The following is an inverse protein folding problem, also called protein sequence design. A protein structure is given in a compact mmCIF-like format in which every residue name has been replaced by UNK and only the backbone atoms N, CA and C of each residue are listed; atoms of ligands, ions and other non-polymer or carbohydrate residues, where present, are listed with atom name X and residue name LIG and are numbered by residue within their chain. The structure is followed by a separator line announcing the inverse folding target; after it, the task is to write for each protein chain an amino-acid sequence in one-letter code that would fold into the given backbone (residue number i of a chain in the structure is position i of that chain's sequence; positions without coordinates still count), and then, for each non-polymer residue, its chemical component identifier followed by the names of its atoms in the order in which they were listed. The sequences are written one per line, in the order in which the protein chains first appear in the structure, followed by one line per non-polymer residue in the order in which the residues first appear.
data_IF_509178024513
#
_entry.id   IF_509178024513
#
_cell.length_a   1.000
_cell.length_b   1.000
_cell.length_c   1.000
_cell.angle_alpha   90.00
_cell.angle_beta   90.00
_cell.angle_gamma   90.00
#
_symmetry.space_group_name_H-M   'P 1'
#
loop_
_entity.id
_entity.type
_entity.pdbx_description
1 polymer ?
#
# COMPACT_ATOMS: atom_id res chain seq x y z
N UNK A 1 -1.22 -9.98 -11.63
CA UNK A 1 -0.39 -8.88 -11.77
C UNK A 1 -0.88 -7.73 -10.57
N UNK A 2 -0.06 -6.90 -10.83
CA UNK A 2 0.11 -5.82 -9.48
C UNK A 2 -0.12 -4.31 -10.51
N UNK A 3 -1.25 -3.72 -10.46
CA UNK A 3 -0.82 -2.32 -11.21
C UNK A 3 -1.15 -1.17 -9.91
N UNK A 4 -0.67 -0.06 -10.07
CA UNK A 4 -0.81 1.37 -9.81
C UNK A 4 -1.21 2.20 -10.65
N UNK A 5 -2.50 3.24 -10.08
CA UNK A 5 -2.37 4.53 -10.75
C UNK A 5 -2.52 5.47 -10.06
N UNK A 6 -1.94 6.75 -10.00
CA UNK A 6 -0.01 6.64 -10.82
C UNK A 6 1.08 5.90 -10.80
N UNK A 7 1.97 5.54 -11.26
CA UNK A 7 3.23 5.00 -11.49
C UNK A 7 4.20 5.90 -10.72
N UNK A 8 4.01 7.92 -10.86
CA UNK A 8 4.80 8.04 -9.75
C UNK A 8 3.85 9.41 -9.58
N UNK A 9 4.39 9.84 -8.09
CA UNK A 9 3.76 11.31 -7.25
C UNK A 9 4.85 11.01 -6.15
N UNK A 10 3.90 12.19 -5.30
CA UNK A 10 4.81 12.45 -4.33
C UNK A 10 4.35 12.00 -3.14
N UNK A 11 4.97 12.12 -2.01
CA UNK A 11 4.67 11.04 -0.88
C UNK A 11 3.99 12.20 -0.09
N UNK A 12 2.87 11.46 0.06
CA UNK A 12 1.91 11.78 1.72
C UNK A 12 0.76 13.09 0.31
N UNK A 13 0.62 13.08 -0.44
CA UNK A 13 0.03 14.07 -1.38
C UNK A 13 -0.73 12.66 -2.73
N UNK A 14 0.11 12.23 -3.10
CA UNK A 14 -0.39 11.43 -4.08
C UNK A 14 -1.15 10.27 -3.77
N UNK A 15 -2.27 10.18 -3.71
CA UNK A 15 -3.08 8.82 -3.82
C UNK A 15 -2.63 7.41 -4.60
N UNK A 16 -1.83 6.45 -4.27
CA UNK A 16 -2.09 5.45 -5.30
C UNK A 16 -3.43 4.32 -5.08
N UNK A 17 -3.86 4.46 -6.73
CA UNK A 17 -5.13 3.15 -6.64
C UNK A 17 -3.83 1.81 -6.97
N UNK A 18 -4.35 1.18 -5.85
CA UNK A 18 -3.65 -0.10 -6.16
C UNK A 18 -4.36 -1.36 -6.73
N UNK A 19 -4.03 -2.14 -7.17
CA UNK A 19 -4.82 -2.75 -7.91
C UNK A 19 -3.99 -4.36 -8.43
N UNK A 20 -4.72 -5.59 -8.11
CA UNK A 20 -4.16 -6.97 -8.62
C UNK A 20 -5.42 -7.70 -9.27
N UNK A 21 -4.64 -8.07 -10.04
CA UNK A 21 -6.02 -8.98 -11.03
C UNK A 21 -5.25 -10.16 -11.40
N UNK A 22 -6.06 -10.86 -12.32
CA UNK A 22 -5.43 -12.16 -12.95
C UNK A 22 -5.04 -13.12 -11.91
N UNK A 23 -5.87 -13.42 -10.90
CA UNK A 23 -5.60 -14.62 -10.29
C UNK A 23 -6.45 -15.57 -10.50
N UNK A 24 -6.22 -16.81 -11.00
CA UNK A 24 -7.13 -17.66 -11.28
C UNK A 24 -6.67 -19.00 -10.33
N UNK A 25 -7.56 -19.39 -9.88
CA UNK A 25 -7.49 -20.60 -8.84
C UNK A 25 -9.24 -21.93 -9.05
N UNK A 26 -8.84 -23.25 -8.59
CA UNK A 26 -9.92 -23.92 -8.92
C UNK A 26 -11.19 -23.36 -7.97
N UNK A 27 -12.59 -23.91 -8.51
CA UNK A 27 -14.03 -23.52 -7.88
C UNK A 27 -14.30 -23.73 -6.34
N UNK A 28 -13.22 -24.68 -6.23
CA UNK A 28 -13.18 -25.00 -4.74
C UNK A 28 -12.54 -24.68 -3.81
N UNK A 29 -11.50 -24.04 -4.46
CA UNK A 29 -10.57 -22.70 -3.56
C UNK A 29 -10.91 -21.53 -3.56
N UNK A 30 -11.86 -21.31 -4.29
CA UNK A 30 -12.62 -19.68 -4.00
C UNK A 30 -13.20 -19.48 -3.12
N UNK A 31 -13.54 -18.27 -2.25
CA UNK A 31 -12.80 -17.10 -2.93
C UNK A 31 -11.87 -16.99 -2.10
N UNK A 32 -10.70 -16.23 -3.08
CA UNK A 32 -9.47 -15.58 -2.69
C UNK A 32 -9.64 -14.60 -1.75
N UNK A 33 -8.29 -14.37 -0.68
CA UNK A 33 -7.72 -13.49 -0.07
C UNK A 33 -6.99 -12.39 -0.57
N UNK A 34 -7.03 -11.20 -0.76
CA UNK A 34 -5.85 -10.14 -1.28
C UNK A 34 -5.10 -10.02 0.00
N UNK A 35 -4.08 -9.64 -0.28
CA UNK A 35 -3.26 -8.75 1.20
C UNK A 35 -2.44 -7.93 0.30
N UNK A 36 -2.22 -6.32 0.38
CA UNK A 36 -1.48 -5.91 -0.41
C UNK A 36 -0.70 -4.80 0.00
N UNK A 37 0.72 -4.81 0.47
CA UNK A 37 1.92 -4.37 0.96
C UNK A 37 2.42 -3.64 0.63
N UNK A 38 3.64 -2.92 0.78
CA UNK A 38 4.86 -2.42 -0.06
C UNK A 38 6.05 -1.86 1.17
N UNK A 39 7.52 -2.08 0.52
CA UNK A 39 8.34 -1.76 0.80
C UNK A 39 9.36 -1.16 -0.02
N UNK A 40 10.40 -0.15 0.76
CA UNK A 40 11.62 0.32 0.02
C UNK A 40 12.71 0.06 -0.02
N UNK A 41 13.49 -0.84 0.63
CA UNK A 41 14.70 -1.64 0.97
C UNK A 41 14.52 -2.80 1.14
N UNK A 42 13.70 -3.42 1.70
CA UNK A 42 13.58 -4.76 2.61
C UNK A 42 12.18 -5.15 2.47
N UNK A 43 12.47 -6.70 1.76
CA UNK A 43 10.76 -7.58 1.52
C UNK A 43 10.71 -8.08 3.16
N UNK A 44 11.27 -7.98 3.97
CA UNK A 44 11.82 -8.21 5.73
C UNK A 44 10.67 -6.87 6.43
N UNK A 45 10.46 -6.09 5.70
CA UNK A 45 9.74 -4.95 6.51
C UNK A 45 8.71 -4.40 5.60
N UNK A 46 7.63 -5.11 5.67
CA UNK A 46 6.55 -4.67 4.73
C UNK A 46 5.51 -4.02 5.72
N UNK A 47 5.31 -2.86 4.94
CA UNK A 47 4.15 -1.77 5.35
C UNK A 47 2.94 -2.49 4.84
N UNK A 48 1.68 -3.18 5.77
CA UNK A 48 0.44 -3.62 5.34
C UNK A 48 -0.40 -1.92 4.90
N UNK A 49 -1.12 -2.06 3.59
CA UNK A 49 -1.69 -1.29 3.00
C UNK A 49 -2.75 -1.64 3.25
N UNK A 50 -3.16 -3.36 3.61
CA UNK A 50 -4.42 -2.97 3.24
C UNK A 50 -4.72 -4.81 4.04
N UNK A 51 -5.02 -5.59 4.60
CA UNK A 51 -5.27 -6.34 5.73
C UNK A 51 -5.98 -7.14 4.70
N UNK A 52 -5.97 -9.03 4.98
CA UNK A 52 -6.79 -9.78 3.75
C UNK A 52 -8.18 -9.59 4.06
N UNK A 53 -8.58 -9.15 2.41
CA UNK A 53 -9.91 -9.01 2.67
C UNK A 53 -9.78 -9.55 0.76
N UNK A 54 -11.70 -9.84 0.56
CA UNK A 54 -11.48 -10.45 -0.99
C UNK A 54 -11.55 -9.28 -1.76
N UNK A 55 -11.35 -7.63 -1.85
CA UNK A 55 -11.47 -7.05 -2.29
C UNK A 55 -9.64 -6.51 -2.89
N UNK A 56 -9.90 -7.01 -4.30
CA UNK A 56 -8.44 -7.02 -4.91
C UNK A 56 -7.73 -5.39 -5.02
N UNK A 57 -8.30 -4.45 -4.40
CA UNK A 57 -7.99 -2.72 -4.21
C UNK A 57 -7.75 -2.23 -3.40
N UNK A 58 -7.25 -1.26 -3.19
CA UNK A 58 -6.98 0.18 -2.32
C UNK A 58 -6.43 1.02 -2.57
N UNK A 59 -7.07 2.00 -2.40
CA UNK A 59 -6.29 3.51 -2.34
C UNK A 59 -5.49 3.76 -1.52
N UNK A 60 -4.23 4.18 -1.09
CA UNK A 60 -3.35 4.79 -0.15
C UNK A 60 -2.61 5.67 -0.88
N UNK A 61 -2.29 6.56 0.24
CA UNK A 61 -0.95 7.76 0.15
C UNK A 61 -0.02 6.62 0.79
N UNK A 62 1.19 6.46 -0.06
CA UNK A 62 2.26 6.28 0.11
C UNK A 62 3.29 7.16 0.63
N UNK A 63 4.50 6.33 1.58
CA UNK A 63 5.85 6.92 1.93
C UNK A 63 6.67 6.93 0.70
N UNK A 64 8.04 8.07 1.13
CA UNK A 64 9.04 8.75 -0.25
C UNK A 64 9.58 7.04 -0.17
N UNK A 65 10.18 6.91 -0.89
CA UNK A 65 11.15 5.63 -1.58
C UNK A 65 12.10 6.41 -0.94
N UNK A 66 13.84 5.76 -0.84
CA UNK A 66 14.47 5.90 -0.53
C UNK A 66 15.49 6.49 -1.79
N UNK A 67 16.05 7.80 -1.18
CA UNK A 67 16.51 8.64 -2.86
C UNK A 67 18.10 7.92 -2.88
N UNK A 68 18.76 6.78 -2.62
CA UNK A 68 19.70 5.44 -2.67
C UNK A 68 18.98 4.95 -3.97
N UNK A 69 18.17 4.88 -4.27
CA UNK A 69 17.12 3.63 -4.94
C UNK A 69 16.06 4.31 -5.85
N UNK A 70 16.50 5.83 -5.88
CA UNK A 70 15.93 6.70 -6.93
C UNK A 70 14.46 7.00 -6.35
N UNK A 71 14.10 6.68 -5.00
CA UNK A 71 12.99 6.87 -4.76
C UNK A 71 11.65 6.00 -5.03
N UNK A 72 12.51 4.90 -5.16
CA UNK A 72 11.93 3.40 -5.81
C UNK A 72 11.15 3.31 -4.54
N UNK A 73 9.50 2.29 -4.72
CA UNK A 73 8.73 1.57 -3.79
C UNK A 73 7.90 0.40 -4.63
N UNK A 74 8.64 -0.52 -3.85
CA UNK A 74 8.26 -1.83 -4.26
C UNK A 74 6.92 -2.21 -3.87
N UNK A 75 5.62 -2.64 -4.58
CA UNK A 75 4.70 -2.53 -4.15
C UNK A 75 4.40 -5.11 -4.18
N UNK A 76 4.08 -5.18 -3.54
CA UNK A 76 3.45 -6.18 -3.22
C UNK A 76 1.94 -6.85 -2.63
N UNK A 77 1.63 -7.88 -3.98
CA UNK A 77 -0.29 -8.25 -3.67
C UNK A 77 0.27 -10.04 -2.92
N UNK A 78 -0.21 -10.09 -2.88
CA UNK A 78 -0.31 -12.02 -2.10
C UNK A 78 -2.01 -12.56 -2.44
N UNK A 79 -1.84 -13.22 -2.95
CA UNK A 79 -3.27 -13.66 -3.05
C UNK A 79 -3.08 -14.93 -2.05
N UNK A 80 -4.18 -15.86 -1.45
CA UNK A 80 -4.43 -16.58 -0.75
C UNK A 80 -6.07 -17.43 -1.14
N UNK A 81 -5.71 -18.50 -1.08
CA UNK A 81 -6.83 -19.58 -1.07
C UNK A 81 -7.58 -19.68 0.26
N UNK A 82 -8.81 -20.56 0.20
CA UNK A 82 -9.33 -21.09 1.81
C UNK A 82 -8.18 -22.05 2.12
N UNK A 83 -7.80 -22.80 1.43
CA UNK A 83 -6.16 -23.99 2.17
C UNK A 83 -4.80 -23.90 2.17
N UNK A 84 -4.99 -22.43 2.16
CA UNK A 84 -3.49 -21.46 2.45
C UNK A 84 -2.76 -21.34 1.27
N UNK A 85 -2.49 -21.81 0.18
CA UNK A 85 -1.89 -21.75 -0.58
C UNK A 85 -1.28 -20.30 -0.81
N UNK A 86 -0.46 -19.61 -0.90
CA UNK A 86 -0.68 -18.27 -1.28
C UNK A 86 0.51 -18.01 -2.71
N UNK A 87 0.14 -17.08 -3.19
CA UNK A 87 0.81 -16.54 -4.36
C UNK A 87 1.22 -15.22 -4.31
N UNK A 88 2.39 -14.52 -4.78
CA UNK A 88 2.67 -12.90 -4.90
C UNK A 88 3.07 -12.56 -6.27
N UNK A 89 2.67 -11.31 -6.30
CA UNK A 89 2.65 -10.58 -7.14
C UNK A 89 3.61 -9.29 -6.99
N UNK A 90 4.16 -8.56 -7.33
CA UNK A 90 4.93 -7.20 -7.35
C UNK A 90 5.23 -6.26 -8.55
N UNK A 91 4.93 -5.23 -7.98
CA UNK A 91 5.32 -3.68 -9.14
C UNK A 91 5.84 -2.66 -8.68
N UNK A 92 6.56 -1.64 -8.96
CA UNK A 92 7.48 -0.72 -8.98
C UNK A 92 6.54 0.67 -8.77
N UNK A 93 6.69 1.58 -7.94
CA UNK A 93 6.18 3.02 -7.96
C UNK A 93 7.50 4.22 -7.71
N UNK A 94 7.57 4.97 -8.32
CA UNK A 94 8.51 6.23 -7.76
C UNK A 94 7.43 7.29 -6.94
N UNK A 95 7.65 7.19 -5.36
CA UNK A 95 7.58 8.33 -4.80
C UNK A 95 8.58 9.60 -4.28
N UNK A 96 7.93 10.42 -4.89
CA UNK A 96 9.65 11.37 -4.43
C UNK A 96 9.40 12.26 -3.42
N UNK A 97 10.14 12.90 -2.79
CA UNK A 97 9.32 13.08 -1.46
C UNK A 97 9.20 14.93 -1.53
N UNK A 98 8.34 15.23 -0.51
CA UNK A 98 7.67 16.44 -0.70
C UNK A 98 8.51 17.78 -0.57
N UNK A 99 8.34 18.71 -1.47
CA UNK A 99 8.92 19.52 -2.21
C UNK A 99 9.33 20.86 -0.67
N UNK A 100 8.91 21.36 0.17
CA UNK A 100 8.43 21.99 1.01
C UNK A 100 7.92 21.88 2.90
N UNK A 101 8.60 22.13 3.35
CA UNK A 101 7.78 21.85 4.47
C UNK A 101 6.76 22.42 5.44
N UNK A 102 6.42 23.42 4.26
CA UNK A 102 4.51 24.13 4.63
C UNK A 102 4.00 22.89 3.80
N UNK A 103 3.91 22.32 2.79
CA UNK A 103 3.26 20.85 2.10
C UNK A 103 3.52 19.79 2.84
N UNK A 104 4.75 19.98 3.91
CA UNK A 104 5.15 18.40 4.63
C UNK A 104 3.52 18.77 5.78
N UNK A 105 3.50 19.86 6.47
CA UNK A 105 2.94 20.58 7.59
C UNK A 105 1.53 20.16 7.25
N UNK A 106 1.22 20.80 6.25
CA UNK A 106 -0.20 20.63 5.52
C UNK A 106 -0.77 19.12 5.40
N UNK A 107 0.04 18.47 4.93
CA UNK A 107 -0.38 17.21 4.77
C UNK A 107 -0.57 16.08 6.10
N UNK A 108 0.61 16.60 6.67
CA UNK A 108 1.10 16.14 8.26
C UNK A 108 -0.40 16.43 9.18
N UNK A 109 -0.67 17.59 9.10
CA UNK A 109 -2.07 17.94 9.45
C UNK A 109 -3.19 17.57 9.27
N UNK A 110 -3.39 17.63 8.14
CA UNK A 110 -4.67 16.40 6.91
C UNK A 110 -4.61 15.26 7.47
N UNK A 111 -3.31 14.50 7.27
CA UNK A 111 -3.16 12.95 7.93
C UNK A 111 -3.91 13.04 9.28
N UNK A 112 -3.55 14.33 10.29
CA UNK A 112 -3.68 14.17 11.90
C UNK A 112 -5.24 14.22 12.20
N UNK A 113 -6.30 15.14 11.38
CA UNK A 113 -7.64 15.41 11.27
C UNK A 113 -8.03 14.52 10.70
N UNK A 114 -7.75 13.66 9.92
CA UNK A 114 -8.38 12.13 9.24
C UNK A 114 -8.16 11.27 9.96
N UNK A 115 -6.87 11.14 10.97
CA UNK A 115 -7.40 10.38 12.05
C UNK A 115 -8.04 11.12 13.06
N UNK A 116 -8.05 11.53 13.51
CA UNK A 116 -9.00 12.05 14.78
C UNK A 116 -10.71 12.18 14.44
N UNK A 117 -10.87 12.04 13.07
CA UNK A 117 -12.51 12.11 12.41
C UNK A 117 -12.80 10.29 12.53
N UNK A 118 -11.53 9.98 11.91
CA UNK A 118 -12.00 8.04 11.76
C UNK A 118 -12.15 7.68 13.48
N UNK A 119 -11.90 8.27 14.96
CA UNK A 119 -12.66 8.14 15.80
C UNK A 119 -12.10 6.47 16.36
N UNK A 120 -11.22 6.19 16.03
CA UNK A 120 -11.06 4.36 16.75
C UNK A 120 -9.80 5.51 18.25
N UNK A 121 -10.59 5.11 19.31
CA UNK A 121 -9.99 5.62 20.65
C UNK A 121 -8.98 4.64 21.06
N UNK A 122 -8.67 3.16 20.52
CA UNK A 122 -7.80 2.12 20.91
C UNK A 122 -6.27 1.84 20.57
N UNK A 123 -5.86 2.53 19.94
CA UNK A 123 -4.46 2.69 19.07
C UNK A 123 -3.32 3.49 20.09
N UNK A 124 -3.45 4.41 21.13
CA UNK A 124 -2.61 5.05 21.35
C UNK A 124 -2.00 4.41 22.39
N UNK A 125 -1.25 3.67 22.34
CA UNK A 125 0.14 2.88 23.70
C UNK A 125 1.36 3.62 23.02
N UNK A 126 1.37 4.29 24.00
CA UNK A 126 2.66 4.94 24.04
C UNK A 126 4.19 3.97 23.87
#
# INVERSE_FOLDING_TARGET
VVTSGPATGTALTTTYLITTSLWVDDASDLPLNYVLSYYTLNMAQLITLKSSDQLPSVSAVLGQGLQSLSYRVTLLASATDVFLASSNATTTVFVLPVATTQALSTSTTASLAAAQNDKNPTAVNQ
#
